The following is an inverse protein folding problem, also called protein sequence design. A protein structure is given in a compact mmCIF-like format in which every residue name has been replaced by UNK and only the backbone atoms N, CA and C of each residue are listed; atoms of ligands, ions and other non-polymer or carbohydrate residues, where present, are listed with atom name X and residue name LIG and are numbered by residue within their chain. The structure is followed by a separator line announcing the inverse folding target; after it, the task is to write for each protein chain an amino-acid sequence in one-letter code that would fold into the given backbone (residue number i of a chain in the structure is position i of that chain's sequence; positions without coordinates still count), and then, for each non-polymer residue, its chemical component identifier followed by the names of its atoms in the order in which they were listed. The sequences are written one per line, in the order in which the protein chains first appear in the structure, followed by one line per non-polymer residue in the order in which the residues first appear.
data_IF_800974905882
#
_entry.id   IF_800974905882
#
_cell.length_a   1.000
_cell.length_b   1.000
_cell.length_c   1.000
_cell.angle_alpha   90.00
_cell.angle_beta   90.00
_cell.angle_gamma   90.00
#
_symmetry.space_group_name_H-M   'P 1'
#
loop_
_entity.id
_entity.type
_entity.pdbx_description
1 polymer ?
#
# COMPACT_ATOMS: atom_id res chain seq x y z
N UNK A 1 7.36 8.58 20.35
CA UNK A 1 6.99 8.21 19.16
C UNK A 1 5.56 6.97 19.53
N UNK A 2 4.65 6.79 19.25
CA UNK A 2 4.00 5.62 19.75
C UNK A 2 4.69 4.44 19.27
N UNK A 3 4.69 3.16 20.20
CA UNK A 3 5.18 1.58 19.92
C UNK A 3 3.76 0.66 19.25
N UNK A 4 4.06 0.36 18.01
CA UNK A 4 3.06 -0.35 17.31
C UNK A 4 3.68 -1.85 17.14
N UNK A 5 2.29 -2.46 17.49
CA UNK A 5 2.75 -3.77 16.96
C UNK A 5 2.92 -4.46 18.24
N UNK A 6 4.22 -5.04 17.83
CA UNK A 6 4.77 -5.95 19.14
C UNK A 6 6.15 -5.12 19.42
N UNK A 7 6.18 -3.53 19.15
CA UNK A 7 7.49 -2.83 19.58
C UNK A 7 7.14 -2.89 21.00
N UNK A 8 8.48 -2.46 21.56
CA UNK A 8 8.02 -2.32 22.89
C UNK A 8 9.73 -1.65 23.48
N UNK A 9 9.72 -0.80 24.57
CA UNK A 9 11.51 -0.62 24.96
C UNK A 9 11.31 -2.12 26.27
N UNK A 10 12.54 -2.45 25.80
CA UNK A 10 13.31 -3.85 26.07
C UNK A 10 14.07 -3.05 28.00
N UNK A 11 14.41 -3.88 28.58
CA UNK A 11 15.29 -4.03 29.67
C UNK A 11 16.69 -3.13 29.72
N UNK A 12 17.34 -3.10 28.30
CA UNK A 12 18.49 -2.01 28.33
C UNK A 12 18.00 -1.06 27.91
N UNK A 13 16.90 -0.19 27.44
CA UNK A 13 16.16 0.81 27.01
C UNK A 13 16.29 1.20 25.53
N UNK A 14 16.18 0.10 24.59
CA UNK A 14 16.74 -0.24 23.53
C UNK A 14 14.61 -0.53 22.84
N UNK A 15 14.86 -0.03 21.58
CA UNK A 15 14.03 -0.16 20.88
C UNK A 15 14.05 -1.63 20.49
N UNK A 16 12.78 -2.78 20.83
CA UNK A 16 12.73 -3.83 20.49
C UNK A 16 11.39 -4.52 19.42
N UNK A 17 11.61 -4.64 18.42
CA UNK A 17 10.48 -5.01 17.12
C UNK A 17 10.68 -6.41 16.70
N UNK A 18 9.08 -7.31 17.08
CA UNK A 18 9.13 -8.30 16.67
C UNK A 18 9.99 -9.09 17.49
N UNK A 19 10.57 -8.95 19.01
CA UNK A 19 11.28 -9.81 19.80
C UNK A 19 12.65 -9.05 19.64
N UNK A 20 13.31 -8.84 18.65
CA UNK A 20 14.73 -8.23 17.89
C UNK A 20 15.05 -7.09 18.65
N UNK A 21 16.27 -6.92 19.56
CA UNK A 21 16.29 -5.68 19.65
C UNK A 21 17.01 -5.50 18.40
N UNK A 22 16.83 -3.87 18.28
CA UNK A 22 17.13 -2.87 17.09
C UNK A 22 18.33 -2.35 17.17
N UNK A 23 19.51 -2.45 18.06
CA UNK A 23 20.85 -2.02 18.44
C UNK A 23 21.66 -2.78 17.77
N UNK A 24 20.67 -4.54 17.63
CA UNK A 24 21.48 -5.27 17.24
C UNK A 24 21.27 -5.47 15.89
N UNK A 25 19.86 -5.39 15.18
CA UNK A 25 19.60 -5.29 14.09
C UNK A 25 20.35 -4.82 13.28
N UNK A 26 20.56 -3.55 13.70
CA UNK A 26 21.76 -1.97 12.59
C UNK A 26 22.89 -2.54 12.75
N UNK A 27 23.68 -3.82 13.90
CA UNK A 27 24.87 -4.35 14.09
C UNK A 27 25.39 -4.74 12.91
N UNK A 28 23.92 -6.09 12.57
CA UNK A 28 24.49 -6.96 11.79
C UNK A 28 23.87 -7.03 10.63
N UNK A 29 22.97 -5.59 10.29
CA UNK A 29 22.36 -5.27 8.63
C UNK A 29 22.68 -4.13 7.90
N UNK A 30 23.72 -3.36 9.19
CA UNK A 30 23.81 -2.18 8.67
C UNK A 30 22.33 -1.10 8.66
N UNK A 31 22.47 0.31 8.55
CA UNK A 31 21.72 1.21 8.22
C UNK A 31 21.49 1.64 6.92
N UNK A 32 21.02 2.75 6.13
CA UNK A 32 19.78 2.20 6.52
C UNK A 32 18.76 1.07 6.87
N UNK A 33 17.78 0.64 7.54
CA UNK A 33 17.46 -0.70 7.75
C UNK A 33 15.49 -0.75 8.04
N UNK A 34 14.76 -0.99 6.58
CA UNK A 34 13.50 -1.08 6.71
C UNK A 34 13.33 -2.60 8.16
N UNK A 35 12.96 -2.22 9.12
CA UNK A 35 12.54 -4.10 10.31
C UNK A 35 10.77 -3.45 9.91
N UNK A 36 10.32 -5.12 9.42
CA UNK A 36 8.97 -5.09 9.35
C UNK A 36 8.45 -6.01 10.89
N UNK A 37 7.79 -6.05 11.67
CA UNK A 37 7.00 -6.57 12.64
C UNK A 37 5.73 -7.77 11.83
N UNK A 38 6.60 -8.52 11.39
CA UNK A 38 5.90 -9.43 10.41
C UNK A 38 4.52 -10.53 11.15
N UNK A 39 4.78 -10.25 13.06
CA UNK A 39 3.36 -10.70 13.67
C UNK A 39 2.33 -9.58 13.66
N UNK A 40 2.35 -8.42 13.82
CA UNK A 40 1.84 -7.24 13.30
C UNK A 40 0.83 -7.36 11.66
N UNK A 41 1.61 -7.53 10.88
CA UNK A 41 1.00 -8.03 9.70
C UNK A 41 0.25 -9.16 9.59
N UNK A 42 0.47 -10.34 9.91
CA UNK A 42 -0.51 -11.28 10.16
C UNK A 42 -1.22 -11.26 11.04
N UNK A 43 -1.17 -10.38 12.19
CA UNK A 43 -2.23 -10.19 13.00
C UNK A 43 -3.38 -9.10 12.63
N UNK A 44 -3.39 -8.08 11.63
CA UNK A 44 -4.19 -7.36 10.80
C UNK A 44 -4.47 -7.84 9.71
N UNK A 45 -3.93 -8.97 9.32
CA UNK A 45 -4.52 -10.00 7.59
C UNK A 45 -5.73 -10.74 8.83
N UNK A 46 -5.48 -11.44 9.85
CA UNK A 46 -6.50 -12.16 10.42
C UNK A 46 -7.69 -11.25 11.08
N UNK A 47 -7.20 -10.20 11.15
CA UNK A 47 -8.29 -9.48 12.15
C UNK A 47 -9.67 -8.87 10.58
N UNK A 48 -8.69 -8.80 9.33
CA UNK A 48 -9.84 -8.65 8.70
C UNK A 48 -10.79 -9.60 8.07
N UNK A 49 -10.07 -10.80 7.68
CA UNK A 49 -10.62 -12.34 8.16
C UNK A 49 -11.98 -12.52 8.85
N UNK A 50 -11.69 -12.25 10.52
CA UNK A 50 -12.65 -12.24 11.41
C UNK A 50 -13.54 -11.67 11.60
N UNK A 51 -13.42 -10.08 11.40
CA UNK A 51 -14.71 -9.14 10.84
C UNK A 51 -15.11 -9.33 9.81
N UNK A 52 -14.88 -9.86 8.82
CA UNK A 52 -15.85 -10.07 7.61
C UNK A 52 -16.21 -11.97 8.04
N UNK A 53 -15.78 -12.46 8.62
CA UNK A 53 -16.42 -13.82 8.95
C UNK A 53 -17.69 -13.49 9.77
N UNK A 54 -17.50 -13.14 10.80
CA UNK A 54 -18.70 -12.24 11.78
C UNK A 54 -19.77 -11.19 11.10
N UNK A 55 -19.65 -11.00 10.00
CA UNK A 55 -20.55 -9.95 9.43
C UNK A 55 -21.53 -11.13 8.54
N UNK A 56 -21.03 -12.39 8.01
CA UNK A 56 -21.87 -13.54 7.76
C UNK A 56 -21.72 -12.89 6.02
N UNK A 57 -21.09 -12.09 5.58
CA UNK A 57 -20.83 -12.22 4.31
C UNK A 57 -20.35 -12.70 2.98
N UNK A 58 -20.25 -13.38 1.82
CA UNK A 58 -18.79 -13.90 1.19
C UNK A 58 -18.26 -12.74 0.84
N UNK A 59 -17.13 -13.27 1.27
CA UNK A 59 -15.68 -12.17 0.85
C UNK A 59 -14.57 -12.33 0.06
N UNK A 60 -13.67 -11.11 -0.20
CA UNK A 60 -12.20 -11.73 -0.69
C UNK A 60 -11.54 -10.18 0.15
N UNK A 61 -10.58 -10.45 0.86
CA UNK A 61 -9.57 -9.72 1.18
C UNK A 61 -7.89 -9.39 0.41
N UNK A 62 -8.04 -8.65 -0.02
CA UNK A 62 -6.94 -8.38 -1.76
C UNK A 62 -5.71 -7.13 -0.82
N UNK A 63 -4.92 -8.05 -0.48
CA UNK A 63 -3.57 -7.37 0.00
C UNK A 63 -2.98 -6.73 -1.14
N UNK A 64 -3.06 -4.72 -1.21
CA UNK A 64 -2.61 -4.26 -2.26
C UNK A 64 -1.14 -4.05 -2.14
N UNK A 65 -0.53 -4.73 -3.36
CA UNK A 65 1.07 -4.66 -3.22
C UNK A 65 1.64 -3.68 -3.60
N UNK A 66 0.97 -2.41 -3.83
CA UNK A 66 1.58 -0.81 -3.77
C UNK A 66 2.04 -0.27 -2.30
N UNK A 67 1.67 -0.84 -1.91
CA UNK A 67 2.23 -0.19 0.15
C UNK A 67 3.18 -1.22 0.03
N UNK A 68 4.16 -2.12 -0.18
CA UNK A 68 5.29 -3.00 0.30
C UNK A 68 4.83 -4.49 -0.28
N UNK A 69 5.56 -4.51 -1.20
CA UNK A 69 6.01 -5.95 -2.31
C UNK A 69 7.06 -6.45 -1.97
N UNK A 70 7.59 -7.80 -1.69
CA UNK A 70 8.58 -8.44 -1.91
C UNK A 70 8.47 -10.17 -1.87
N UNK A 71 8.89 -10.99 -2.49
CA UNK A 71 8.41 -12.90 -2.31
C UNK A 71 8.26 -13.14 -1.10
N UNK A 72 8.95 -12.76 0.10
CA UNK A 72 8.44 -12.97 1.36
C UNK A 72 7.23 -12.61 1.51
N UNK A 73 6.41 -10.93 1.62
CA UNK A 73 5.41 -10.54 1.70
C UNK A 73 4.28 -11.32 0.62
N UNK A 74 4.85 -11.73 -0.36
CA UNK A 74 4.19 -12.35 -1.50
C UNK A 74 3.31 -13.77 -0.08
N UNK A 75 4.79 -14.05 0.62
CA UNK A 75 4.13 -15.76 1.08
C UNK A 75 3.65 -15.30 2.45
N UNK A 76 3.48 -14.53 2.73
CA UNK A 76 2.80 -13.77 4.34
C UNK A 76 1.26 -13.89 3.70
N UNK A 77 1.10 -13.32 2.44
CA UNK A 77 -0.09 -13.16 2.26
C UNK A 77 -1.00 -14.19 1.82
N UNK A 78 -0.23 -14.99 0.93
CA UNK A 78 -0.72 -16.35 0.54
C UNK A 78 -1.12 -17.54 2.22
N UNK A 79 -0.26 -17.69 3.20
CA UNK A 79 -0.28 -18.22 4.28
C UNK A 79 -1.56 -17.53 4.74
N UNK A 80 -1.60 -16.18 4.92
CA UNK A 80 -2.33 -15.88 5.97
C UNK A 80 -4.04 -15.75 4.65
N UNK A 81 -4.47 -16.26 3.87
CA UNK A 81 -5.46 -16.26 2.97
C UNK A 81 -6.09 -15.31 1.99
N UNK A 82 -4.80 -13.75 2.11
CA UNK A 82 -5.27 -12.79 0.98
C UNK A 82 -5.06 -13.07 -0.45
N UNK A 83 -6.21 -12.58 -0.87
CA UNK A 83 -5.90 -12.35 -2.21
C UNK A 83 -4.92 -10.98 -2.46
N UNK A 84 -4.68 -10.94 -3.69
CA UNK A 84 -3.58 -9.74 -4.11
C UNK A 84 -3.56 -9.10 -5.13
N UNK A 85 -3.76 -7.56 -5.12
CA UNK A 85 -3.77 -6.87 -5.72
C UNK A 85 -2.34 -5.99 -6.33
N UNK A 86 -2.56 -6.30 -7.48
CA UNK A 86 -1.03 -6.07 -8.18
C UNK A 86 -1.41 -4.85 -9.67
N UNK A 87 -0.51 -3.84 -9.66
CA UNK A 87 -0.58 -2.69 -10.86
C UNK A 87 0.54 -2.48 -11.77
N UNK A 88 0.96 -3.55 -11.60
CA UNK A 88 2.30 -3.55 -12.84
C UNK A 88 2.43 -5.02 -12.98
N UNK A 89 3.44 -5.22 -14.48
CA UNK A 89 4.05 -6.54 -14.68
C UNK A 89 4.95 -6.85 -13.60
N UNK A 90 5.47 -5.78 -13.16
CA UNK A 90 7.14 -5.64 -11.90
C UNK A 90 6.08 -6.61 -10.60
N UNK A 91 5.20 -6.35 -10.25
CA UNK A 91 4.19 -6.80 -9.58
C UNK A 91 3.97 -8.42 -10.05
N UNK A 92 3.25 -8.68 -10.87
CA UNK A 92 2.40 -9.84 -10.89
C UNK A 92 3.67 -10.72 -10.94
N UNK A 93 5.07 -9.95 -12.17
CA UNK A 93 6.01 -11.23 -11.91
C UNK A 93 6.25 -11.82 -10.03
N UNK A 94 6.60 -10.76 -9.65
CA UNK A 94 7.40 -10.70 -8.59
C UNK A 94 6.12 -12.11 -7.28
N UNK A 95 5.15 -11.51 -7.62
CA UNK A 95 4.17 -13.08 -6.75
C UNK A 95 4.32 -14.16 -7.75
N UNK A 96 4.04 -14.48 -8.97
CA UNK A 96 4.25 -15.33 -9.91
C UNK A 96 5.67 -16.68 -9.10
N UNK A 97 6.57 -15.60 -8.96
CA UNK A 97 7.85 -16.23 -8.26
C UNK A 97 7.91 -16.63 -7.15
N UNK A 98 6.85 -15.68 -6.07
CA UNK A 98 7.42 -16.14 -4.95
C UNK A 98 6.23 -17.43 -4.58
N UNK A 99 5.46 -17.81 -5.88
CA UNK A 99 4.88 -18.89 -6.10
C UNK A 99 3.14 -18.23 -5.33
N UNK A 100 2.73 -17.03 -5.65
CA UNK A 100 1.31 -16.90 -4.90
C UNK A 100 0.56 -17.61 -6.26
N UNK A 101 -0.70 -18.04 -5.91
CA UNK A 101 -1.94 -18.53 -6.16
C UNK A 101 -2.53 -17.76 -7.67
N UNK A 102 -1.97 -17.34 -9.10
CA UNK A 102 -2.82 -16.53 -9.74
C UNK A 102 -4.37 -16.38 -9.75
N UNK A 103 -4.76 -17.69 -9.29
CA UNK A 103 -6.52 -17.50 -9.27
C UNK A 103 -6.67 -15.86 -8.45
N UNK A 104 -6.22 -16.23 -7.10
CA UNK A 104 -6.17 -14.57 -5.97
C UNK A 104 -5.79 -13.82 -6.80
N UNK A 105 -5.31 -13.69 -7.86
CA UNK A 105 -4.38 -12.38 -8.23
C UNK A 105 -5.54 -11.25 -9.26
N UNK A 106 -5.64 -10.00 -8.13
CA UNK A 106 -6.77 -8.44 -9.11
C UNK A 106 -5.55 -7.99 -9.42
N UNK A 107 -5.62 -7.92 -11.26
CA UNK A 107 -4.68 -6.70 -12.07
C UNK A 107 -5.36 -5.14 -12.02
N UNK A 108 -5.35 -4.46 -11.52
CA UNK A 108 -5.32 -3.38 -10.98
C UNK A 108 -4.48 -2.46 -12.17
N UNK A 109 -4.53 -1.28 -12.36
CA UNK A 109 -3.77 0.04 -13.57
C UNK A 109 -4.63 0.64 -14.56
N UNK A 110 -4.30 1.94 -14.39
CA UNK A 110 -5.15 2.87 -15.65
C UNK A 110 -4.56 2.45 -17.03
N UNK A 111 -3.56 2.00 -16.99
CA UNK A 111 -2.49 1.96 -18.37
C UNK A 111 -1.95 0.64 -18.06
N UNK A 112 -2.53 -0.41 -18.26
CA UNK A 112 -1.53 -2.01 -18.76
C UNK A 112 -1.31 -1.99 -20.21
N UNK A 113 -0.37 -2.21 -19.95
CA UNK A 113 0.50 -2.43 -21.37
C UNK A 113 -0.01 -3.94 -22.00
N UNK A 114 0.02 -4.01 -23.16
CA UNK A 114 -0.43 -5.22 -24.06
C UNK A 114 0.54 -6.68 -23.41
N UNK A 115 2.23 -6.22 -23.32
CA UNK A 115 2.63 -7.38 -22.41
C UNK A 115 2.21 -7.95 -20.98
N UNK A 116 1.64 -6.94 -20.12
CA UNK A 116 1.50 -7.32 -18.79
C UNK A 116 0.40 -8.29 -19.21
N UNK A 117 -0.56 -7.54 -19.87
CA UNK A 117 -1.93 -7.99 -20.25
C UNK A 117 -1.90 -9.77 -20.63
N UNK A 118 -0.87 -10.08 -21.73
CA UNK A 118 -0.42 -11.26 -21.68
C UNK A 118 0.43 -11.83 -20.80
N UNK A 119 1.08 -11.57 -19.75
CA UNK A 119 1.89 -12.47 -19.28
C UNK A 119 0.58 -12.26 -18.06
N UNK A 120 -0.45 -11.94 -17.90
CA UNK A 120 -1.85 -12.15 -16.94
C UNK A 120 -2.70 -13.12 -16.73
N UNK A 121 -3.09 -12.72 -18.51
CA UNK A 121 -3.79 -14.31 -19.03
C UNK A 121 -3.12 -15.40 -19.20
N UNK A 122 -1.51 -15.74 -19.55
CA UNK A 122 -0.77 -16.72 -19.62
C UNK A 122 -1.23 -17.52 -18.31
N UNK A 123 -0.67 -16.67 -16.77
CA UNK A 123 -1.09 -17.20 -15.40
C UNK A 123 -2.04 -17.47 -15.18
N UNK A 124 -2.99 -17.19 -15.94
CA UNK A 124 -5.09 -17.19 -15.36
C UNK A 124 -5.15 -16.43 -14.74
N UNK A 125 -5.06 -15.34 -14.39
CA UNK A 125 -4.80 -14.70 -13.04
C UNK A 125 -6.49 -14.79 -12.54
N UNK A 126 -6.79 -14.61 -11.12
CA UNK A 126 -8.36 -14.28 -11.01
C UNK A 126 -9.47 -13.35 -11.52
N UNK A 127 -8.74 -12.50 -12.01
CA UNK A 127 -9.61 -10.99 -11.93
C UNK A 127 -8.51 -9.91 -12.75
N UNK A 128 -9.34 -8.92 -13.54
CA UNK A 128 -8.73 -7.66 -14.71
C UNK A 128 -9.73 -6.31 -13.71
N UNK A 129 -9.12 -5.88 -13.23
CA UNK A 129 -10.17 -4.68 -12.94
C UNK A 129 -9.83 -3.24 -13.81
N UNK A 130 -10.59 -3.57 -15.17
CA UNK A 130 -10.60 -2.58 -16.26
C UNK A 130 -10.33 -0.91 -15.95
N UNK A 131 -10.06 -0.14 -16.55
CA UNK A 131 -9.87 0.99 -16.16
C UNK A 131 -10.23 2.13 -16.95
N UNK A 132 -10.15 1.89 -18.51
CA UNK A 132 -10.61 2.62 -19.68
C UNK A 132 -11.34 1.69 -20.94
N UNK A 133 -11.72 2.50 -21.45
CA UNK A 133 -12.27 1.78 -22.68
C UNK A 133 -11.14 0.88 -24.47
N UNK A 134 -10.26 1.81 -23.84
CA UNK A 134 -8.81 1.05 -24.60
C UNK A 134 -8.37 -0.04 -24.41
N UNK A 135 -8.17 -0.07 -23.11
CA UNK A 135 -8.29 -1.70 -22.21
C UNK A 135 -9.34 -2.57 -22.31
N UNK A 136 -10.67 -2.17 -22.39
CA UNK A 136 -11.76 -3.24 -22.65
C UNK A 136 -11.58 -3.71 -23.91
N UNK A 137 -11.28 -3.23 -24.98
CA UNK A 137 -11.05 -3.79 -26.32
C UNK A 137 -9.66 -4.35 -26.62
N UNK A 138 -8.32 -4.07 -26.24
CA UNK A 138 -7.11 -4.61 -26.15
C UNK A 138 -7.44 -6.08 -25.54
N UNK A 139 -8.00 -6.11 -24.01
CA UNK A 139 -8.04 -7.00 -23.32
C UNK A 139 -8.97 -8.48 -23.75
N UNK A 140 -9.49 -7.88 -24.38
CA UNK A 140 -10.50 -8.97 -25.12
C UNK A 140 -10.13 -9.48 -26.86
N UNK A 141 -9.61 -8.66 -27.51
CA UNK A 141 -8.70 -9.40 -28.27
C UNK A 141 -7.67 -10.04 -28.10
N UNK A 142 -6.59 -9.64 -26.91
CA UNK A 142 -5.82 -10.45 -26.42
C UNK A 142 -6.32 -11.66 -26.11
N UNK A 143 -7.49 -12.24 -25.38
CA UNK A 143 -8.27 -12.85 -24.64
C UNK A 143 -8.87 -13.52 -25.58
N UNK A 144 -9.06 -13.61 -26.44
CA UNK A 144 -9.89 -14.24 -27.97
C UNK A 144 -8.51 -15.00 -28.90
N UNK A 145 -7.39 -14.00 -29.27
CA UNK A 145 -5.98 -14.97 -29.70
C UNK A 145 -5.44 -15.78 -29.15
N UNK A 146 -6.00 -15.85 -27.79
CA UNK A 146 -5.55 -16.79 -26.68
C UNK A 146 -6.11 -18.12 -26.38
N UNK A 147 -7.59 -17.60 -26.69
CA UNK A 147 -8.91 -18.63 -26.52
C UNK A 147 -9.05 -18.86 -24.54
N UNK A 148 -8.95 -17.42 -24.19
CA UNK A 148 -9.33 -17.39 -23.19
C UNK A 148 -10.48 -16.74 -22.49
N UNK A 149 -11.11 -16.83 -21.55
CA UNK A 149 -12.26 -16.40 -21.07
C UNK A 149 -11.97 -15.50 -19.62
N UNK A 150 -12.23 -14.57 -19.26
CA UNK A 150 -11.78 -13.43 -18.24
C UNK A 150 -12.43 -13.09 -17.44
N UNK A 151 -12.40 -12.94 -16.07
CA UNK A 151 -13.05 -12.33 -15.05
C UNK A 151 -13.01 -11.16 -15.01
N UNK A 152 -13.64 -9.91 -14.99
CA UNK A 152 -13.34 -8.49 -14.87
C UNK A 152 -14.02 -7.72 -14.16
N UNK A 153 -13.44 -7.07 -13.04
CA UNK A 153 -14.35 -6.04 -12.52
C UNK A 153 -14.25 -4.61 -13.53
N UNK A 154 -15.70 -3.62 -13.32
CA UNK A 154 -15.15 -2.61 -14.04
C UNK A 154 -14.81 -1.10 -13.08
N UNK A 155 -14.45 -0.13 -12.85
CA UNK A 155 -13.76 0.12 -12.12
C UNK A 155 -14.31 1.22 -12.53
N UNK A 156 -15.50 1.88 -11.12
CA UNK A 156 -16.03 2.69 -11.25
C UNK A 156 -15.95 4.24 -10.56
N UNK A 157 -16.29 5.23 -10.50
CA UNK A 157 -15.70 6.50 -9.69
C UNK A 157 -17.00 7.23 -9.45
N UNK A 158 -17.46 7.25 -7.95
CA UNK A 158 -18.97 7.71 -7.72
C UNK A 158 -18.85 8.75 -7.40
N UNK A 159 -17.85 9.77 -8.16
CA UNK A 159 -18.32 11.07 -7.41
C UNK A 159 -18.29 11.24 -5.94
N UNK A 160 -17.76 10.16 -4.91
CA UNK A 160 -17.70 10.85 -3.36
C UNK A 160 -16.32 11.52 -3.52
N UNK A 161 -16.22 12.61 -2.60
CA UNK A 161 -15.03 12.60 -1.88
C UNK A 161 -14.75 12.21 -0.95
N UNK A 162 -13.94 11.67 0.05
CA UNK A 162 -13.39 11.19 1.18
C UNK A 162 -12.61 12.62 1.76
N UNK A 163 -12.69 13.43 3.08
CA UNK A 163 -11.67 13.99 3.45
C UNK A 163 -10.65 13.20 4.07
N UNK A 164 -9.37 13.79 2.65
CA UNK A 164 -8.18 13.26 3.16
C UNK A 164 -7.45 14.32 1.76
N UNK A 165 -6.04 14.20 2.32
CA UNK A 165 -4.88 15.10 1.76
C UNK A 165 -5.24 15.01 0.06
N UNK A 166 -5.33 16.06 -0.40
CA UNK A 166 -6.07 16.25 -1.79
C UNK A 166 -5.28 15.17 -3.19
N UNK A 167 -3.76 14.92 -2.93
CA UNK A 167 -2.98 13.60 -3.73
C UNK A 167 -3.32 12.58 -3.33
N UNK A 168 -4.34 12.60 -2.37
CA UNK A 168 -4.80 10.67 -2.43
C UNK A 168 -6.39 10.50 -2.79
N UNK A 169 -6.82 11.32 -2.89
CA UNK A 169 -8.46 11.61 -2.94
C UNK A 169 -8.39 11.16 -4.72
N UNK A 170 -9.48 9.82 -4.87
CA UNK A 170 -9.50 9.18 -6.24
C UNK A 170 -11.10 8.78 -6.35
N UNK A 171 -11.84 9.25 -5.85
CA UNK A 171 -13.37 8.91 -6.05
C UNK A 171 -13.94 10.12 -6.60
N UNK A 172 -13.38 11.47 -7.08
CA UNK A 172 -14.15 12.47 -7.28
C UNK A 172 -14.20 12.30 -8.54
N UNK A 173 -14.82 13.14 -9.55
CA UNK A 173 -15.29 12.76 -10.80
C UNK A 173 -13.80 13.54 -11.97
N UNK A 174 -13.38 14.37 -11.43
CA UNK A 174 -11.84 14.66 -12.13
C UNK A 174 -10.90 13.61 -11.33
N UNK A 175 -10.59 12.54 -12.04
CA UNK A 175 -9.39 11.41 -11.63
C UNK A 175 -9.11 10.64 -13.15
N UNK A 176 -7.83 10.40 -13.12
CA UNK A 176 -7.11 9.53 -13.75
C UNK A 176 -7.44 8.07 -13.90
N UNK A 177 -8.71 7.62 -12.97
CA UNK A 177 -8.82 6.71 -12.99
C UNK A 177 -10.39 6.10 -13.08
N UNK A 178 -10.75 4.86 -13.48
CA UNK A 178 -12.29 4.37 -14.01
C UNK A 178 -13.05 5.11 -14.62
N UNK A 179 -14.09 4.45 -14.32
CA UNK A 179 -15.75 5.03 -15.57
C UNK A 179 -16.07 6.02 -14.51
N UNK A 180 -16.58 7.28 -14.84
CA UNK A 180 -17.17 8.27 -14.06
C UNK A 180 -19.20 7.81 -14.34
N UNK A 181 -19.44 7.65 -13.09
CA UNK A 181 -20.85 7.16 -12.84
C UNK A 181 -22.06 8.22 -13.78
N UNK A 182 -21.70 9.47 -13.23
CA UNK A 182 -22.59 10.71 -13.06
C UNK A 182 -22.51 10.89 -14.78
N UNK A 183 -21.72 10.44 -15.53
CA UNK A 183 -21.52 10.96 -16.93
C UNK A 183 -21.80 10.13 -17.61
N UNK A 184 -22.19 8.79 -17.46
CA UNK A 184 -22.74 7.51 -17.99
C UNK A 184 -21.74 6.82 -18.33
N UNK A 185 -20.10 6.83 -18.54
CA UNK A 185 -18.87 6.72 -18.73
C UNK A 185 -19.42 4.73 -18.72
N UNK A 186 -19.67 4.63 -17.05
CA UNK A 186 -19.71 3.39 -16.44
C UNK A 186 -20.54 2.45 -16.95
N UNK A 187 -21.65 3.44 -17.02
CA UNK A 187 -22.59 2.43 -17.80
C UNK A 187 -22.71 1.79 -19.87
N UNK A 188 -21.90 2.89 -20.00
CA UNK A 188 -21.49 2.84 -21.20
C UNK A 188 -20.42 1.52 -21.47
N UNK A 189 -19.64 1.15 -20.33
CA UNK A 189 -18.70 0.45 -20.46
C UNK A 189 -19.37 -1.06 -19.92
N UNK A 190 -20.16 -1.14 -19.18
CA UNK A 190 -20.48 -2.34 -18.37
C UNK A 190 -21.61 -2.72 -19.86
N UNK A 191 -22.27 -2.03 -20.49
CA UNK A 191 -23.17 -2.55 -21.72
C UNK A 191 -22.14 -2.79 -22.87
N UNK A 192 -20.61 -2.80 -23.42
CA UNK A 192 -19.61 -3.08 -24.34
C UNK A 192 -19.45 -4.09 -23.61
N UNK A 193 -18.79 -4.05 -22.16
CA UNK A 193 -18.53 -6.00 -21.35
C UNK A 193 -19.35 -6.78 -21.80
N UNK A 194 -20.81 -6.92 -21.08
CA UNK A 194 -21.79 -7.56 -21.47
C UNK A 194 -21.93 -8.00 -22.56
N UNK A 195 -21.62 -7.66 -23.82
CA UNK A 195 -21.31 -7.85 -25.33
C UNK A 195 -19.96 -9.07 -26.22
N UNK A 196 -19.49 -8.50 -24.80
CA UNK A 196 -17.68 -9.66 -25.16
C UNK A 196 -18.49 -11.05 -24.97
N UNK A 197 -18.33 -12.01 -25.54
CA UNK A 197 -18.15 -13.23 -25.55
C UNK A 197 -17.46 -14.16 -24.39
N UNK A 198 -16.59 -13.38 -24.55
CA UNK A 198 -15.00 -14.12 -23.37
C UNK A 198 -15.08 -13.46 -22.09
N UNK A 199 -15.58 -12.50 -21.74
CA UNK A 199 -15.66 -11.95 -20.48
C UNK A 199 -16.91 -12.29 -19.42
N UNK A 200 -16.77 -12.65 -18.13
CA UNK A 200 -17.10 -13.14 -17.19
C UNK A 200 -16.99 -11.66 -16.41
N UNK A 201 -18.49 -11.20 -16.86
CA UNK A 201 -18.31 -9.55 -15.86
C UNK A 201 -18.82 -9.69 -14.24
N UNK A 202 -17.96 -10.03 -13.20
CA UNK A 202 -18.07 -10.07 -11.93
C UNK A 202 -19.28 -9.14 -10.79
N UNK A 203 -18.63 -8.12 -11.56
CA UNK A 203 -19.19 -6.56 -11.13
C UNK A 203 -18.68 -5.37 -11.01
N UNK A 204 -18.43 -4.76 -10.41
CA UNK A 204 -17.86 -3.41 -9.94
C UNK A 204 -16.73 -2.81 -8.85
N UNK A 205 -15.45 -2.28 -9.08
CA UNK A 205 -14.59 -1.91 -8.00
C UNK A 205 -14.80 -0.45 -8.08
N UNK A 206 -14.83 0.59 -6.92
CA UNK A 206 -14.27 1.94 -6.69
C UNK A 206 -13.00 1.65 -5.47
N UNK A 207 -12.46 2.98 -5.43
CA UNK A 207 -11.33 3.42 -4.37
C UNK A 207 -11.82 4.55 -4.27
N UNK A 208 -11.94 5.32 -2.69
CA UNK A 208 -12.38 6.38 -2.81
C UNK A 208 -11.35 7.86 -1.93
N UNK A 209 -10.24 6.66 -1.79
CA UNK A 209 -9.01 7.39 -1.28
C UNK A 209 -8.43 7.01 -0.13
N UNK A 210 -7.32 7.32 0.38
CA UNK A 210 -6.33 6.95 1.26
C UNK A 210 -6.28 7.74 2.25
N UNK A 211 -5.98 6.84 3.99
CA UNK A 211 -5.71 7.45 5.09
C UNK A 211 -6.95 7.89 5.39
N UNK A 212 -8.27 7.47 5.52
CA UNK A 212 -9.39 7.69 5.89
C UNK A 212 -10.16 7.42 7.39
N UNK A 213 -10.49 8.12 8.01
CA UNK A 213 -10.55 8.12 9.40
C UNK A 213 -12.07 8.00 9.93
N UNK A 214 -12.93 8.16 8.51
CA UNK A 214 -14.27 8.50 8.76
C UNK A 214 -15.13 7.27 8.08
N UNK A 215 -16.52 6.61 8.41
CA UNK A 215 -16.98 5.65 7.71
C UNK A 215 -17.89 6.37 6.58
N UNK A 216 -18.25 8.18 6.83
CA UNK A 216 -19.21 8.84 6.19
C UNK A 216 -18.80 8.49 4.54
N UNK A 217 -17.60 8.57 4.31
CA UNK A 217 -17.15 8.32 2.82
C UNK A 217 -17.41 7.26 2.25
N UNK A 218 -16.90 6.23 2.73
CA UNK A 218 -17.63 4.48 2.94
C UNK A 218 -19.05 4.30 2.69
N UNK A 219 -19.77 4.84 3.45
CA UNK A 219 -20.97 5.34 3.59
C UNK A 219 -21.63 5.52 2.17
N UNK A 220 -21.54 6.81 2.01
CA UNK A 220 -21.89 7.67 0.45
C UNK A 220 -21.65 6.33 -0.52
N UNK A 221 -20.60 6.37 -1.19
CA UNK A 221 -19.86 5.82 -1.79
C UNK A 221 -20.59 4.09 -2.08
N UNK A 222 -21.18 3.21 -1.51
CA UNK A 222 -21.75 2.34 -1.28
C UNK A 222 -23.24 2.95 -1.56
N UNK A 223 -23.65 4.14 -1.32
CA UNK A 223 -24.87 4.36 -1.77
C UNK A 223 -25.72 4.36 -3.15
N UNK A 224 -24.65 5.41 -3.53
CA UNK A 224 -24.13 5.84 -5.06
C UNK A 224 -23.86 4.78 -5.80
N UNK A 225 -22.79 3.59 -5.28
CA UNK A 225 -22.97 2.27 -6.27
C UNK A 225 -23.56 1.48 -6.23
N UNK A 226 -25.13 1.37 -4.95
CA UNK A 226 -25.97 0.62 -5.18
C UNK A 226 -27.38 1.08 -5.75
N UNK A 227 -27.35 2.60 -5.85
CA UNK A 227 -28.35 3.26 -7.16
C UNK A 227 -28.23 2.88 -8.35
N UNK A 228 -26.62 2.77 -8.87
CA UNK A 228 -25.70 2.48 -9.94
C UNK A 228 -26.16 0.87 -10.63
N UNK A 229 -25.97 -0.24 -9.21
CA UNK A 229 -26.34 -1.24 -9.70
C UNK A 229 -27.53 -1.95 -9.79
N UNK A 230 -28.38 -1.13 -9.65
CA UNK A 230 -30.21 -1.33 -9.71
C UNK A 230 -30.69 -0.53 -11.33
N UNK A 231 -29.52 0.42 -11.49
CA UNK A 231 -29.54 1.04 -12.97
C UNK A 231 -29.00 0.11 -14.12
N UNK A 232 -28.16 -0.53 -14.30
CA UNK A 232 -27.90 -1.57 -14.53
C UNK A 232 -28.49 -2.85 -14.60
N UNK A 233 -28.78 -3.33 -13.55
CA UNK A 233 -30.29 -4.54 -13.49
C UNK A 233 -31.14 -3.84 -14.36
N UNK A 234 -31.45 -3.12 -14.17
CA UNK A 234 -33.16 -2.39 -15.02
C UNK A 234 -32.73 -2.58 -16.42
N UNK A 235 -31.95 -1.22 -16.80
CA UNK A 235 -31.35 -1.51 -18.57
C UNK A 235 -30.36 -2.96 -18.93
N UNK A 236 -29.91 -3.47 -18.62
CA UNK A 236 -29.19 -4.84 -19.15
C UNK A 236 -29.86 -6.35 -18.56
N UNK A 237 -30.59 -6.33 -17.93
CA UNK A 237 -31.30 -7.07 -16.84
C UNK A 237 -29.98 -8.35 -16.13
N UNK A 238 -28.82 -7.71 -16.20
CA UNK A 238 -27.75 -8.24 -15.70
C UNK A 238 -27.22 -8.37 -14.30
N UNK A 239 -27.71 -8.79 -12.96
CA UNK A 239 -27.20 -9.13 -11.86
C UNK A 239 -25.84 -8.99 -11.76
N UNK A 240 -25.03 -8.38 -11.18
CA UNK A 240 -23.47 -8.03 -10.63
C UNK A 240 -23.23 -8.86 -9.65
N UNK A 241 -22.57 -9.52 -9.33
CA UNK A 241 -22.15 -10.56 -7.91
C UNK A 241 -21.04 -9.84 -6.72
N UNK A 242 -20.35 -9.24 -7.46
CA UNK A 242 -18.86 -8.42 -6.94
C UNK A 242 -19.18 -6.91 -6.68
N UNK A 243 -19.06 -6.18 -5.54
CA UNK A 243 -18.99 -5.07 -5.35
C UNK A 243 -17.21 -5.18 -4.46
N UNK A 244 -16.55 -4.55 -5.04
CA UNK A 244 -15.08 -4.17 -4.58
C UNK A 244 -15.19 -2.80 -4.47
N UNK A 245 -15.10 -2.86 -2.81
CA UNK A 245 -15.09 -1.16 -2.23
C UNK A 245 -13.97 -0.40 -1.81
N UNK A 246 -12.83 -1.32 -2.78
CA UNK A 246 -11.23 -0.84 -2.48
C UNK A 246 -11.13 -0.67 -0.93
N UNK A 247 -9.78 0.05 -0.96
CA UNK A 247 -9.02 0.39 0.78
C UNK A 247 -9.16 1.67 0.75
N UNK A 248 -8.40 2.09 1.72
CA UNK A 248 -8.11 3.58 2.24
C UNK A 248 -8.54 3.63 3.57
N UNK A 249 -8.30 2.35 4.36
CA UNK A 249 -8.25 2.21 5.83
C UNK A 249 -7.07 2.95 6.32
N UNK A 250 -7.33 4.03 6.90
CA UNK A 250 -6.04 4.65 7.82
C UNK A 250 -5.30 4.00 9.19
N UNK A 251 -4.57 4.92 8.98
CA UNK A 251 -3.52 4.16 10.23
C UNK A 251 -2.88 5.88 10.97
N UNK A 252 -2.64 5.24 12.39
CA UNK A 252 -1.50 6.22 12.86
C UNK A 252 -0.58 6.16 12.75
N UNK A 253 -0.48 7.85 12.29
CA UNK A 253 1.47 8.10 11.48
C UNK A 253 1.59 9.11 13.35
N UNK A 254 1.09 9.73 13.50
CA UNK A 254 1.24 10.71 14.81
C UNK A 254 0.24 10.85 15.79
N UNK A 255 0.50 11.44 16.74
CA UNK A 255 -0.39 11.87 18.00
C UNK A 255 -1.45 12.51 17.71
N UNK A 256 -1.93 13.36 16.10
CA UNK A 256 -3.01 13.50 15.82
C UNK A 256 -3.96 12.73 15.14
N UNK A 257 -3.35 11.92 14.95
CA UNK A 257 -4.44 10.83 13.73
C UNK A 257 -5.42 9.57 15.04
N UNK A 258 -6.38 9.92 14.49
CA UNK A 258 -7.09 8.56 15.38
C UNK A 258 -8.04 8.10 14.33
N UNK A 259 -7.57 7.16 13.51
CA UNK A 259 -8.18 6.13 13.02
C UNK A 259 -9.02 5.19 13.76
N UNK A 260 -10.05 4.78 13.34
CA UNK A 260 -10.81 3.53 13.41
C UNK A 260 -10.22 2.67 13.20
N UNK A 261 -11.14 1.41 14.20
CA UNK A 261 -10.53 0.09 14.54
C UNK A 261 -10.46 -0.99 12.90
N UNK A 262 -10.32 -1.68 12.37
CA UNK A 262 -10.48 -2.20 11.19
C UNK A 262 -11.87 -3.35 11.72
N UNK A 263 -12.46 -3.33 12.34
CA UNK A 263 -13.80 -4.56 12.66
C UNK A 263 -14.86 -2.95 12.47
N UNK A 264 -14.32 -1.70 13.25
CA UNK A 264 -15.52 -0.90 12.58
C UNK A 264 -15.83 -0.47 11.25
N UNK A 265 -14.48 -0.28 10.85
CA UNK A 265 -14.42 0.14 9.15
C UNK A 265 -15.16 -0.79 8.34
N UNK A 266 -15.06 -2.41 8.88
CA UNK A 266 -15.88 -3.43 8.48
C UNK A 266 -16.99 -3.44 8.41
N UNK A 267 -17.94 -3.40 9.68
CA UNK A 267 -18.80 -3.16 10.29
C UNK A 267 -19.44 -2.32 9.47
N UNK A 268 -19.36 -1.47 9.48
CA UNK A 268 -19.87 0.15 8.64
C UNK A 268 -20.07 -0.41 7.07
N UNK A 269 -18.97 -0.84 6.00
CA UNK A 269 -19.21 -1.54 5.28
C UNK A 269 -20.15 -2.73 5.06
N UNK A 270 -20.21 -3.22 6.02
CA UNK A 270 -21.41 -4.87 5.76
C UNK A 270 -22.62 -4.06 6.18
N UNK A 271 -22.52 -3.42 6.69
CA UNK A 271 -24.02 -2.99 7.74
C UNK A 271 -24.69 -1.98 7.00
N UNK A 272 -23.69 -1.22 6.05
CA UNK A 272 -24.48 -0.29 4.93
C UNK A 272 -25.06 -1.49 3.82
N UNK A 273 -24.05 -1.98 3.21
CA UNK A 273 -24.28 -3.01 1.85
C UNK A 273 -25.88 -3.84 2.41
N UNK A 274 -25.74 -4.65 3.52
CA UNK A 274 -26.36 -5.53 4.22
C UNK A 274 -28.13 -4.51 3.65
N UNK A 275 -28.45 -2.66 4.40
CA UNK A 275 -29.29 -2.25 4.52
C UNK A 275 -29.60 -1.81 2.99
N UNK A 276 -28.77 -1.03 2.40
CA UNK A 276 -29.15 -0.55 1.03
C UNK A 276 -29.33 -1.52 0.35
N UNK A 277 -29.10 -3.08 0.00
CA UNK A 277 -29.30 -3.87 -1.22
C UNK A 277 -30.54 -4.94 -0.48
N UNK A 278 -30.87 -4.65 0.63
CA UNK A 278 -32.08 -5.63 1.24
C UNK A 278 -33.04 -4.25 0.56
N UNK A 279 -33.11 -3.01 1.00
CA UNK A 279 -34.09 -1.84 0.51
C UNK A 279 -34.80 -2.00 -0.89
N UNK A 280 -33.51 -2.40 -2.03
CA UNK A 280 -34.11 -2.67 -2.92
C UNK A 280 -34.13 -3.71 -3.91
N UNK A 281 -34.24 -5.16 -2.82
CA UNK A 281 -34.13 -6.35 -3.32
C UNK A 281 -33.16 -7.00 -4.23
N UNK A 282 -31.76 -6.33 -4.49
CA UNK A 282 -30.71 -6.48 -4.63
C UNK A 282 -30.24 -7.89 -4.23
N UNK A 283 -29.75 -8.86 -5.21
CA UNK A 283 -28.91 -9.83 -4.30
C UNK A 283 -27.86 -9.64 -3.36
N UNK A 284 -27.65 -10.10 -2.10
CA UNK A 284 -26.40 -9.45 -1.27
C UNK A 284 -25.06 -9.78 -2.22
N UNK A 285 -23.85 -9.00 -2.47
CA UNK A 285 -22.48 -9.08 -3.47
C UNK A 285 -21.77 -9.76 -2.75
N UNK A 286 -21.26 -10.37 -3.18
CA UNK A 286 -19.83 -10.50 -2.56
C UNK A 286 -18.70 -9.37 -2.74
N UNK A 287 -18.26 -9.22 -0.81
CA UNK A 287 -17.58 -8.21 -0.78
C UNK A 287 -16.20 -8.15 -0.89
N UNK A 288 -15.43 -7.19 -1.58
CA UNK A 288 -13.87 -7.47 -1.85
C UNK A 288 -13.68 -5.93 -1.15
N UNK A 289 -12.50 -6.07 -0.32
CA UNK A 289 -11.50 -4.59 0.29
C UNK A 289 -10.15 -5.21 -0.09
N UNK A 290 -9.40 -4.04 -0.03
CA UNK A 290 -8.00 -3.93 -0.75
C UNK A 290 -7.37 -2.88 0.24
N UNK A 291 -7.05 -3.62 1.60
CA UNK A 291 -6.32 -3.05 2.17
C UNK A 291 -4.43 -3.28 2.08
N UNK A 292 -4.21 -1.74 1.96
CA UNK A 292 -2.51 -2.45 2.02
C UNK A 292 -1.47 -1.43 2.84
N UNK A 293 -1.81 -0.15 3.17
CA UNK A 293 -1.73 0.66 4.28
C UNK A 293 -1.87 0.31 5.61
N UNK A 294 -3.16 0.16 5.86
CA UNK A 294 -3.76 -0.60 7.08
C UNK A 294 -2.90 -2.32 7.94
N UNK A 295 -2.52 -2.49 6.63
CA UNK A 295 -1.86 -4.01 6.79
C UNK A 295 -0.54 -4.38 7.50
N UNK A 296 0.49 -3.36 6.93
CA UNK A 296 1.60 -2.79 6.77
C UNK A 296 2.51 -1.38 7.08
N UNK A 297 1.74 -0.62 7.09
CA UNK A 297 2.13 1.04 7.33
C UNK A 297 2.96 0.87 8.98
N UNK A 298 1.77 0.70 9.59
CA UNK A 298 2.75 1.12 11.04
C UNK A 298 3.39 -0.63 11.75
N UNK A 299 3.51 -1.38 10.98
CA UNK A 299 3.80 -2.82 11.35
C UNK A 299 5.78 -2.12 10.85
N UNK A 300 5.88 -1.33 9.46
CA UNK A 300 7.21 -0.91 9.16
C UNK A 300 7.95 -0.17 10.06
N UNK A 301 8.98 0.02 10.55
CA UNK A 301 9.92 0.92 11.15
C UNK A 301 11.51 0.99 10.43
N UNK A 302 11.77 2.51 9.98
CA UNK A 302 12.87 2.63 9.27
C UNK A 302 14.16 2.86 10.83
N UNK A 303 15.35 2.24 10.85
CA UNK A 303 16.77 2.77 11.29
C UNK A 303 17.56 3.09 10.06
N UNK A 304 17.53 4.30 11.57
CA UNK A 304 19.18 5.20 10.80
C UNK A 304 20.55 5.03 11.61
N UNK A 305 21.23 6.07 11.02
CA UNK A 305 22.45 6.10 11.99
C UNK A 305 22.95 7.47 11.69
N UNK A 306 22.75 7.90 12.87
CA UNK A 306 22.93 9.79 13.05
C UNK A 306 24.61 9.93 12.76
N UNK A 307 24.38 10.82 11.89
CA UNK A 307 25.79 11.41 11.20
C UNK A 307 26.55 12.50 12.35
N UNK A 308 26.28 13.66 11.16
CA UNK A 308 26.67 15.17 11.66
C UNK A 308 25.38 15.26 11.84
N UNK A 309 25.65 16.17 13.45
CA UNK A 309 24.79 17.20 13.96
C UNK A 309 25.01 18.85 13.79
N UNK A 310 24.41 19.36 12.75
CA UNK A 310 24.90 20.73 13.34
C UNK A 310 23.63 21.39 13.60
N UNK A 311 24.04 22.72 14.59
CA UNK A 311 23.32 23.80 15.25
C UNK A 311 23.86 25.35 14.54
N UNK A 312 22.62 25.33 13.86
CA UNK A 312 22.35 26.96 13.74
C UNK A 312 22.05 27.88 15.28
N UNK A 313 22.98 28.73 16.15
CA UNK A 313 22.50 29.08 17.23
C UNK A 313 21.26 30.53 16.75
N UNK A 314 20.17 30.15 17.90
CA UNK A 314 18.47 30.69 17.68
C UNK A 314 17.80 30.25 16.65
N UNK A 315 18.26 29.33 15.40
CA UNK A 315 17.63 29.37 14.30
C UNK A 315 16.91 27.75 14.31
N UNK A 316 17.92 26.64 14.16
CA UNK A 316 17.45 25.45 14.65
C UNK A 316 18.81 24.80 14.54
N UNK A 317 18.22 23.15 15.07
CA UNK A 317 19.41 22.22 14.84
C UNK A 317 19.07 21.06 13.82
N UNK A 318 19.80 20.83 13.51
CA UNK A 318 20.15 19.37 12.36
C UNK A 318 20.63 18.56 12.72
N UNK A 319 20.04 17.21 12.55
CA UNK A 319 20.67 15.77 12.74
C UNK A 319 20.52 15.50 11.66
N UNK A 320 21.69 14.83 10.54
CA UNK A 320 21.68 14.11 9.72
C UNK A 320 21.87 13.01 9.81
N UNK A 321 21.09 12.14 9.06
CA UNK A 321 21.07 10.70 8.55
C UNK A 321 21.67 9.84 7.75
N UNK A 322 21.89 8.75 7.76
CA UNK A 322 22.65 8.30 6.59
C UNK A 322 21.74 7.27 5.69
N UNK A 323 20.56 8.18 5.68
CA UNK A 323 19.28 7.72 4.65
C UNK A 323 19.13 9.23 4.43
N UNK A 324 17.28 9.17 3.68
CA UNK A 324 16.85 9.87 3.42
C UNK A 324 15.96 9.62 2.65
N UNK A 325 15.03 11.25 0.79
CA UNK A 325 14.36 10.84 0.53
C UNK A 325 14.31 9.86 -0.71
N UNK A 326 15.95 9.16 -0.47
CA UNK A 326 15.62 8.26 -1.51
C UNK A 326 14.87 6.76 -0.73
N UNK A 327 14.43 6.76 0.51
CA UNK A 327 14.24 5.40 1.03
C UNK A 327 13.05 5.77 2.12
N UNK A 328 12.72 7.49 2.14
CA UNK A 328 11.16 7.93 2.78
C UNK A 328 11.07 8.93 1.31
N UNK A 329 10.32 9.16 0.80
CA UNK A 329 10.38 9.93 -0.13
C UNK A 329 8.92 11.07 0.07
N UNK A 330 8.42 9.91 1.17
CA UNK A 330 6.78 10.99 1.59
C UNK A 330 7.15 12.44 2.34
N UNK A 331 7.77 12.41 3.26
CA UNK A 331 7.86 13.98 3.82
C UNK A 331 8.01 14.59 2.68
N UNK A 332 9.10 14.52 1.45
CA UNK A 332 9.29 15.60 0.45
C UNK A 332 8.26 15.73 -0.49
N UNK A 333 7.56 14.54 -1.10
CA UNK A 333 6.46 14.37 -2.00
C UNK A 333 5.08 14.86 -1.46
N UNK A 334 4.84 14.37 -0.10
CA UNK A 334 3.47 15.18 -0.08
C UNK A 334 3.05 15.63 1.21
N UNK A 335 4.55 15.66 2.13
CA UNK A 335 4.23 16.30 3.25
C UNK A 335 4.13 15.79 4.73
N UNK A 336 4.10 14.07 4.12
CA UNK A 336 3.91 13.48 5.40
C UNK A 336 4.81 13.63 6.61
N UNK A 337 3.73 13.99 7.83
CA UNK A 337 4.56 13.39 8.70
C UNK A 337 4.64 12.35 9.33
N UNK A 338 6.01 12.08 10.36
CA UNK A 338 6.42 10.90 11.05
C UNK A 338 6.58 11.41 12.45
N UNK A 339 6.32 10.09 13.14
CA UNK A 339 6.92 10.09 14.71
C UNK A 339 8.84 9.50 14.80
N UNK A 340 9.90 9.74 15.65
CA UNK A 340 10.77 9.24 15.27
C UNK A 340 11.66 9.05 17.33
N UNK A 341 12.14 8.16 17.24
CA UNK A 341 12.83 8.49 18.56
C UNK A 341 14.52 7.38 18.78
N UNK A 342 15.42 7.66 19.57
CA UNK A 342 16.70 6.99 19.89
C UNK A 342 16.60 5.83 20.04
N UNK A 343 16.61 4.69 19.24
CA UNK A 343 16.37 3.52 19.26
C UNK A 343 17.18 2.90 20.42
N UNK A 344 18.58 3.04 20.57
CA UNK A 344 19.20 2.83 21.52
C UNK A 344 19.11 3.43 23.25
N UNK A 345 18.16 4.60 23.17
CA UNK A 345 17.91 5.47 24.32
C UNK A 345 16.49 5.80 24.63
N UNK A 346 16.06 4.53 24.53
CA UNK A 346 14.51 4.89 24.36
C UNK A 346 13.63 5.16 26.02
N UNK A 347 14.33 5.38 26.68
CA UNK A 347 14.36 5.99 27.79
C UNK A 347 14.50 6.87 28.46
N UNK A 348 15.62 7.75 27.59
CA UNK A 348 15.69 9.27 27.82
C UNK A 348 14.77 10.20 27.80
N UNK A 349 14.90 11.00 28.25
CA UNK A 349 13.73 12.65 28.05
C UNK A 349 13.98 13.30 26.88
N UNK A 350 12.65 13.71 25.84
CA UNK A 350 12.99 14.40 24.84
C UNK A 350 12.67 16.01 25.66
N UNK A 351 13.73 16.42 25.15
CA UNK A 351 14.20 17.44 25.83
C UNK A 351 14.99 18.62 24.64
N UNK A 352 15.22 18.08 23.83
CA UNK A 352 15.79 19.10 22.30
C UNK A 352 14.99 18.88 21.43
N UNK A 353 14.71 20.19 20.53
CA UNK A 353 13.84 19.89 19.53
C UNK A 353 15.02 20.44 18.40
N UNK A 354 15.12 19.66 17.71
CA UNK A 354 15.78 19.02 16.26
C UNK A 354 15.03 18.58 15.14
N UNK A 355 15.18 19.07 13.64
CA UNK A 355 15.02 18.69 13.08
C UNK A 355 15.80 17.42 12.28
N UNK A 356 15.28 16.54 11.64
CA UNK A 356 15.72 15.03 10.80
C UNK A 356 15.89 15.54 9.29
N UNK A 357 17.03 15.35 8.90
CA UNK A 357 17.98 15.80 7.74
C UNK A 357 18.49 14.12 6.79
N UNK A 358 17.92 13.89 5.76
CA UNK A 358 18.57 13.13 5.29
C UNK A 358 19.74 13.71 4.41
N UNK A 359 20.94 12.46 3.46
CA UNK A 359 21.78 12.88 3.22
C UNK A 359 22.22 13.56 1.67
N UNK A 360 20.90 13.25 0.76
CA UNK A 360 20.67 13.63 -0.65
C UNK A 360 21.32 14.92 -0.56
N UNK A 361 22.13 15.52 -1.44
CA UNK A 361 22.47 16.62 -2.09
C UNK A 361 21.23 17.57 -2.29
N UNK A 362 19.82 17.40 -1.90
CA UNK A 362 18.84 18.36 -2.36
C UNK A 362 18.17 18.98 -1.04
N UNK A 363 17.87 20.41 -0.61
CA UNK A 363 17.28 21.01 0.05
C UNK A 363 16.08 20.45 0.64
N UNK A 364 15.01 19.94 0.06
CA UNK A 364 14.22 19.14 -0.15
C UNK A 364 13.86 17.73 1.04
N UNK A 365 15.23 17.30 1.24
CA UNK A 365 15.53 16.09 1.67
C UNK A 365 15.53 16.10 3.28
N UNK A 366 14.23 16.69 3.95
CA UNK A 366 13.99 16.61 5.50
C UNK A 366 12.59 15.41 5.56
N UNK A 367 13.56 14.27 6.66
CA UNK A 367 12.71 13.42 7.12
C UNK A 367 11.47 14.06 8.15
N UNK A 368 11.92 14.76 8.89
CA UNK A 368 10.67 15.04 10.12
C UNK A 368 11.51 16.90 10.56
N UNK A 369 10.66 17.73 10.48
CA UNK A 369 10.40 18.94 10.61
C UNK A 369 10.19 18.95 12.53
N UNK A 370 11.17 19.60 13.34
CA UNK A 370 10.76 19.99 14.33
C UNK A 370 10.31 19.03 15.80
N UNK A 371 11.00 18.33 15.93
CA UNK A 371 10.96 16.82 16.74
C UNK A 371 11.59 16.92 18.10
N UNK A 372 10.49 16.58 19.23
CA UNK A 372 11.26 16.51 20.52
C UNK A 372 12.02 15.54 20.91
N UNK A 373 13.81 15.17 21.04
CA UNK A 373 14.46 14.05 20.97
C UNK A 373 15.31 14.45 21.93
N UNK A 374 15.82 13.14 22.99
CA UNK A 374 17.14 13.26 23.98
C UNK A 374 18.00 14.01 23.00
N UNK A 375 19.21 14.79 24.31
CA UNK A 375 20.06 15.13 23.01
C UNK A 375 21.07 14.42 22.39
N UNK A 376 20.69 14.81 21.34
CA UNK A 376 21.55 13.35 19.76
C UNK A 376 23.00 13.41 19.85
N UNK A 377 23.59 12.96 19.71
CA UNK A 377 24.84 12.17 19.20
C UNK A 377 25.27 11.44 18.02
N UNK A 378 26.18 11.36 17.43
CA UNK A 378 26.99 11.09 16.24
C UNK A 378 26.73 9.50 16.69
N UNK A 379 26.60 8.73 16.14
CA UNK A 379 26.23 7.12 16.31
C UNK A 379 25.22 6.86 17.12
N UNK A 380 24.32 8.06 17.47
CA UNK A 380 22.77 6.97 17.66
C UNK A 380 22.46 6.52 16.59
N UNK A 381 21.26 5.54 17.54
CA UNK A 381 20.60 5.22 16.36
C UNK A 381 18.82 5.51 16.28
N UNK A 382 18.32 5.98 15.03
CA UNK A 382 17.00 6.69 14.81
C UNK A 382 16.07 5.75 15.00
N UNK A 383 15.22 5.61 14.86
CA UNK A 383 13.60 4.88 14.59
C UNK A 383 12.83 5.68 14.43
N UNK A 384 12.29 5.81 13.03
CA UNK A 384 11.29 6.28 12.33
C UNK A 384 10.10 5.62 11.75
N UNK A 385 8.84 5.74 12.80
CA UNK A 385 7.46 4.70 12.76
C UNK A 385 6.79 4.57 11.52
N UNK A 386 6.15 3.65 11.46
CA UNK A 386 5.12 4.09 10.35
C UNK A 386 5.81 3.95 8.74
N UNK A 387 6.73 3.17 8.77
CA UNK A 387 7.13 3.53 7.19
C UNK A 387 7.22 2.52 6.52
N UNK A 388 6.39 1.53 7.08
CA UNK A 388 5.97 0.12 5.99
C UNK A 388 5.27 0.32 4.69
N UNK A 389 4.37 1.52 4.52
CA UNK A 389 3.83 1.45 3.71
C UNK A 389 4.12 2.82 2.51
N UNK A 390 4.34 2.17 1.07
CA UNK A 390 5.14 3.25 0.70
C UNK A 390 6.53 4.11 0.89
N UNK A 391 6.99 3.46 2.07
CA UNK A 391 8.42 3.99 1.86
C UNK A 391 9.25 3.42 0.88
N UNK A 392 9.68 1.91 1.49
CA UNK A 392 10.42 1.28 0.24
C UNK A 392 10.08 0.72 -1.38
N UNK A 393 8.63 0.74 -1.01
CA UNK A 393 8.23 0.18 -2.84
C UNK A 393 8.44 2.01 -3.70
N UNK A 394 8.68 3.16 -2.94
CA UNK A 394 8.81 4.05 -3.74
C UNK A 394 10.39 4.49 -3.41
N UNK A 395 11.29 3.77 -2.97
CA UNK A 395 12.70 4.00 -2.64
C UNK A 395 13.30 4.09 -4.37
N UNK A 396 14.42 4.76 -4.08
CA UNK A 396 15.34 5.43 -5.66
C UNK A 396 16.25 5.62 -5.21
N UNK A 397 17.49 5.69 -6.65
CA UNK A 397 18.43 5.65 -6.41
C UNK A 397 18.92 7.36 -7.00
N UNK A 398 18.44 8.05 -6.60
CA UNK A 398 18.74 9.43 -6.12
C UNK A 398 20.11 9.85 -5.83
N UNK A 399 20.87 10.55 -5.99
CA UNK A 399 22.42 10.61 -6.18
C UNK A 399 23.30 9.71 -5.66
N UNK A 400 22.72 8.13 -6.70
CA UNK A 400 23.12 6.67 -6.76
C UNK A 400 23.43 6.36 -5.58
N UNK A 401 22.96 6.87 -4.28
CA UNK A 401 22.21 6.17 -3.06
C UNK A 401 21.36 4.67 -3.38
N UNK A 402 22.05 3.64 -2.54
CA UNK A 402 21.89 1.97 -2.62
C UNK A 402 20.75 2.13 -1.79
N UNK A 403 19.40 1.70 -2.24
CA UNK A 403 18.27 1.47 -1.72
C UNK A 403 18.83 -0.04 -0.58
N UNK A 404 17.92 0.22 1.05
CA UNK A 404 18.19 -0.14 1.98
C UNK A 404 17.88 -1.67 1.77
N UNK A 405 18.38 -2.24 2.75
CA UNK A 405 18.07 -3.96 3.01
C UNK A 405 16.17 -3.69 3.51
N UNK A 406 15.63 -4.41 4.06
CA UNK A 406 14.65 -4.81 4.76
C UNK A 406 14.71 -6.35 4.93
N UNK A 407 14.30 -6.34 6.79
CA UNK A 407 14.42 -7.42 7.25
C UNK A 407 12.93 -7.35 7.84
N UNK A 408 12.51 -9.03 8.27
CA UNK A 408 11.01 -9.32 9.00
C UNK A 408 11.70 -9.92 10.27
N UNK A 409 11.11 -9.20 11.03
CA UNK A 409 11.42 -9.58 12.40
C UNK A 409 9.98 -10.19 13.11
N UNK A 410 10.40 -11.13 14.25
CA UNK A 410 9.41 -12.21 14.55
C UNK A 410 9.67 -13.28 15.68
N UNK A 411 9.20 -13.23 17.02
CA UNK A 411 9.30 -14.29 18.35
C UNK A 411 11.15 -14.16 18.52
N UNK A 412 11.74 -12.84 18.29
CA UNK A 412 13.31 -12.77 18.54
C UNK A 412 14.21 -12.76 17.42
N UNK A 413 13.69 -13.56 16.54
CA UNK A 413 14.22 -13.72 15.07
C UNK A 413 13.94 -12.80 14.07
N UNK A 414 15.00 -12.45 13.15
CA UNK A 414 15.05 -11.78 12.10
C UNK A 414 15.74 -12.39 11.17
N UNK A 415 15.17 -12.16 9.40
CA UNK A 415 15.51 -12.56 8.53
C UNK A 415 15.43 -11.16 7.32
N UNK A 416 16.41 -11.83 6.57
CA UNK A 416 16.95 -10.42 5.34
C UNK A 416 15.45 -10.76 4.16
N UNK A 417 14.67 -10.24 3.94
CA UNK A 417 13.83 -10.44 2.81
C UNK A 417 14.00 -9.59 1.61
N UNK A 418 14.25 -8.52 1.53
CA UNK A 418 15.28 -7.56 0.37
C UNK A 418 16.63 -7.37 0.80
N UNK A 419 17.57 -7.65 0.08
CA UNK A 419 18.85 -7.47 0.17
C UNK A 419 19.66 -5.86 -0.19
N UNK A 420 20.10 -5.14 0.82
CA UNK A 420 20.84 -4.31 0.06
C UNK A 420 21.02 -4.65 -0.81
N UNK A 421 21.30 -3.16 -1.94
CA UNK A 421 21.84 -2.97 -3.23
C UNK A 421 23.38 -2.89 -2.73
N UNK A 422 23.88 -3.16 -3.62
CA UNK A 422 25.59 -3.12 -3.57
C UNK A 422 25.93 -1.72 -5.10
N UNK A 423 27.33 -1.62 -4.96
CA UNK A 423 27.51 -0.54 -6.28
C UNK A 423 27.45 -0.98 -6.96
N UNK A 424 27.72 -2.18 -7.65
CA UNK A 424 26.75 -3.28 -8.74
C UNK A 424 26.22 -3.12 -9.28
N UNK A 425 25.06 -3.83 -8.65
CA UNK A 425 23.98 -3.11 -8.58
C UNK A 425 23.26 -1.61 -9.14
N UNK A 426 24.12 -0.57 -8.65
CA UNK A 426 23.68 0.70 -9.00
C UNK A 426 24.31 0.66 -10.51
N UNK A 427 25.30 0.35 -10.74
CA UNK A 427 25.81 0.18 -12.42
C UNK A 427 25.52 -0.77 -13.37
N UNK A 428 24.89 -1.85 -12.46
CA UNK A 428 24.35 -2.86 -13.58
C UNK A 428 24.02 -2.48 -14.94
N UNK A 429 23.44 -1.57 -14.92
CA UNK A 429 22.77 -1.29 -16.26
C UNK A 429 22.80 -0.29 -17.01
N UNK A 430 24.65 -0.10 -16.80
CA UNK A 430 25.21 1.35 -17.16
C UNK A 430 26.05 0.87 -18.68
N UNK A 431 26.22 1.42 -19.66
CA UNK A 431 27.29 0.54 -20.51
C UNK A 431 27.90 2.11 -21.00
N UNK A 432 29.39 2.08 -21.21
CA UNK A 432 29.91 2.81 -21.89
C UNK A 432 29.97 2.77 -23.10
N UNK A 433 30.07 3.70 -24.04
CA UNK A 433 29.94 4.07 -25.44
C UNK A 433 31.36 3.85 -25.53
N UNK A 434 31.59 2.77 -26.23
CA UNK A 434 32.61 1.96 -27.54
C UNK A 434 32.64 3.58 -28.06
N UNK A 435 34.32 4.26 -28.02
CA UNK A 435 34.51 4.56 -29.61
C UNK A 435 35.30 4.00 -30.78
N UNK A 436 34.35 3.64 -31.64
CA UNK A 436 35.17 3.22 -32.79
C UNK A 436 36.57 4.09 -33.07
N UNK A 437 37.26 3.51 -32.74
CA UNK A 437 38.86 4.00 -33.27
C UNK A 437 38.52 4.11 -34.74
N UNK A 438 37.65 5.20 -35.33
CA UNK A 438 38.26 5.42 -36.74
C UNK A 438 39.60 5.55 -37.53
#
# INVERSE_FOLDING_TARGET
MYLHGTSRINGQGHLEIGGCDTTQLANQYGTPLYVYDEESIRGKCRAFHRAFKESGFSYQVAYASKAFLCMEMCRVAREENMSLDVVSGGELYTALQAGFPASRIHFHGNNKTEEEMIMALQANIGCFVVDNFLELEILHDLAMKNGKFVNILIRVTPGVEAHTHEYITTGQEDSKFGFGVSNGQAMQAIELALQKSNYNVLGIHSHIGSQIFETAGFVRAIEVLRQFLEEVRERTHYVMKVLNVGGGFGIRYTDSDTPLTLETYVHAVTSTIREQFTLCEYPLPEIWIEPGRSIVGDAGTTLYTVGAVKEIPGIRKYVSVDGGMTDNLRPALYGARYEAMLANRGNDKNEELVSIAGKCCESGDMLIWDINLPQVASSDLLAISCTGAYGYSMANNYNRIRRPAVVFAKGGTSQIVVERETYENIIGNDRIRIKELV
#
